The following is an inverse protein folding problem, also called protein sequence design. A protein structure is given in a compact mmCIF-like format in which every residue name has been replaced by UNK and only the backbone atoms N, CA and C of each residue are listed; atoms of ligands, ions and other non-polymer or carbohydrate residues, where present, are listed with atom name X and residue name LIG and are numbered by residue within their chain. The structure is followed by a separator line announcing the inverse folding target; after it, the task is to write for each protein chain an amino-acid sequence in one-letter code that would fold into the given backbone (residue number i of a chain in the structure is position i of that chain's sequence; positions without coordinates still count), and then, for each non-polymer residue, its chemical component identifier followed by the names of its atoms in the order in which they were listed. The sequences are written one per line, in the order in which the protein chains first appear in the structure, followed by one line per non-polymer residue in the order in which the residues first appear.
data_IF_082635422819
#
_entry.id   IF_082635422819
#
_cell.length_a   1.000
_cell.length_b   1.000
_cell.length_c   1.000
_cell.angle_alpha   90.00
_cell.angle_beta   90.00
_cell.angle_gamma   90.00
#
_symmetry.space_group_name_H-M   'P 1'
#
loop_
_entity.id
_entity.type
_entity.pdbx_description
1 polymer ?
#
# COMPACT_ATOMS: atom_id res chain seq x y z
N UNK A 1 -5.45 -12.32 21.11
CA UNK A 1 -6.76 -12.22 20.88
C UNK A 1 -7.14 -10.69 20.06
N UNK A 2 -7.54 -10.72 19.02
CA UNK A 2 -8.32 -9.35 17.90
C UNK A 2 -8.91 -8.42 19.46
N UNK A 3 -8.11 -7.55 19.86
CA UNK A 3 -8.33 -6.51 20.54
C UNK A 3 -9.37 -5.02 19.62
N UNK A 4 -10.54 -4.36 20.47
CA UNK A 4 -11.27 -2.80 20.09
C UNK A 4 -9.97 -2.36 19.84
N UNK A 5 -10.25 -1.38 18.77
CA UNK A 5 -9.51 -0.58 18.24
C UNK A 5 -8.76 0.68 18.86
N UNK A 6 -9.89 1.24 20.13
CA UNK A 6 -10.05 2.18 20.90
C UNK A 6 -10.74 1.47 22.66
N UNK A 7 -10.07 0.45 23.17
CA UNK A 7 -10.27 -0.28 24.29
C UNK A 7 -11.21 0.34 25.34
N UNK A 8 -10.34 1.54 26.02
CA UNK A 8 -11.11 2.25 26.93
C UNK A 8 -12.39 2.99 26.63
N UNK A 9 -12.21 3.42 25.28
CA UNK A 9 -13.83 4.40 24.60
C UNK A 9 -14.42 3.07 24.41
N UNK A 10 -14.24 1.85 24.16
CA UNK A 10 -15.08 0.58 24.01
C UNK A 10 -15.71 0.25 25.32
N UNK A 11 -14.65 0.38 26.70
CA UNK A 11 -15.24 -0.49 27.68
C UNK A 11 -16.22 0.85 27.96
N UNK A 12 -16.08 1.96 28.41
CA UNK A 12 -16.80 2.92 28.49
C UNK A 12 -18.45 2.68 28.23
N UNK A 13 -18.36 2.24 26.69
CA UNK A 13 -19.44 2.23 26.01
C UNK A 13 -20.46 0.79 26.51
N UNK A 14 -19.14 -0.15 26.74
CA UNK A 14 -19.92 -1.23 27.02
C UNK A 14 -20.45 -1.14 28.55
N UNK A 15 -19.80 -0.32 29.39
CA UNK A 15 -20.24 -0.51 30.67
C UNK A 15 -21.87 0.41 30.61
N UNK A 16 -21.88 1.28 29.92
CA UNK A 16 -23.38 2.02 29.89
C UNK A 16 -24.16 1.71 29.11
N UNK A 17 -24.11 0.99 28.18
CA UNK A 17 -25.13 0.20 27.42
C UNK A 17 -25.20 -0.85 27.27
N UNK A 18 -24.92 -2.02 28.41
CA UNK A 18 -24.88 -3.28 28.49
C UNK A 18 -25.17 -3.75 29.92
N UNK A 19 -25.42 -5.25 29.87
CA UNK A 19 -25.64 -5.76 31.08
C UNK A 19 -24.75 -6.67 30.98
N UNK A 20 -23.05 -6.61 30.37
CA UNK A 20 -22.23 -7.61 30.33
C UNK A 20 -21.43 -7.23 32.13
N UNK A 21 -20.65 -8.28 32.70
CA UNK A 21 -19.87 -8.38 33.60
C UNK A 21 -18.84 -7.60 33.28
N UNK A 22 -18.16 -7.04 34.43
CA UNK A 22 -16.72 -6.48 33.86
C UNK A 22 -15.58 -7.46 34.00
N UNK A 23 -15.56 -8.96 34.13
CA UNK A 23 -14.74 -9.65 33.59
C UNK A 23 -14.97 -9.93 31.93
N UNK A 24 -16.31 -10.02 31.58
CA UNK A 24 -16.47 -10.14 30.00
C UNK A 24 -15.87 -8.93 29.51
N UNK A 25 -15.87 -7.81 29.78
CA UNK A 25 -15.70 -6.51 29.25
C UNK A 25 -14.25 -6.68 29.19
N UNK A 26 -13.33 -6.68 30.25
CA UNK A 26 -12.18 -6.76 30.73
C UNK A 26 -11.42 -7.40 29.43
N UNK A 27 -11.98 -9.05 29.72
CA UNK A 27 -11.28 -9.87 28.71
C UNK A 27 -12.36 -9.62 27.13
N UNK A 28 -12.87 -8.73 26.94
CA UNK A 28 -13.30 -8.21 25.28
C UNK A 28 -12.06 -7.04 25.00
N UNK A 29 -11.92 -6.52 25.72
CA UNK A 29 -11.28 -4.45 25.83
C UNK A 29 -9.63 -5.29 25.75
N UNK A 30 -9.19 -6.17 26.26
CA UNK A 30 -7.70 -6.52 26.76
C UNK A 30 -7.38 -5.65 28.08
N UNK A 31 -8.48 -4.96 29.06
CA UNK A 31 -7.77 -4.58 29.63
C UNK A 31 -8.10 -4.96 31.55
N UNK A 32 -7.50 -4.59 32.21
CA UNK A 32 -7.67 -5.22 33.77
C UNK A 32 -9.13 -4.79 34.54
N UNK A 33 -9.50 -5.66 35.29
CA UNK A 33 -10.79 -5.61 35.81
C UNK A 33 -10.76 -4.25 36.58
N UNK A 34 -9.97 -3.81 37.25
CA UNK A 34 -9.91 -2.45 38.40
C UNK A 34 -10.08 -1.29 36.88
N UNK A 35 -9.74 -1.18 35.88
CA UNK A 35 -9.40 -0.22 34.77
C UNK A 35 -11.43 -0.06 34.32
N UNK A 36 -11.86 -0.94 34.71
CA UNK A 36 -13.07 -0.91 33.57
C UNK A 36 -14.03 -0.50 34.95
N UNK A 37 -13.42 -1.22 35.93
CA UNK A 37 -14.19 -0.83 37.74
C UNK A 37 -13.87 0.85 37.81
N UNK A 38 -12.96 1.49 37.88
CA UNK A 38 -12.46 2.78 37.47
C UNK A 38 -13.41 3.57 36.77
N UNK A 39 -13.36 2.72 35.51
CA UNK A 39 -14.52 3.52 33.84
C UNK A 39 -16.06 3.74 34.39
N UNK A 40 -16.51 2.47 35.53
CA UNK A 40 -18.09 2.45 36.13
C UNK A 40 -17.57 3.38 36.83
N UNK A 41 -17.08 3.39 37.85
CA UNK A 41 -17.13 4.60 38.68
C UNK A 41 -17.15 6.19 38.40
N UNK A 42 -17.03 6.53 36.90
CA UNK A 42 -16.36 7.71 36.69
C UNK A 42 -15.23 8.79 37.39
N UNK A 43 -13.99 7.47 37.58
CA UNK A 43 -12.79 7.59 38.97
C UNK A 43 -11.53 7.93 37.74
N UNK A 44 -11.57 7.16 36.61
CA UNK A 44 -10.60 7.67 35.27
C UNK A 44 -10.90 8.72 34.55
N UNK A 45 -9.96 9.66 34.75
CA UNK A 45 -9.78 11.21 34.79
C UNK A 45 -9.52 11.39 32.98
N UNK A 46 -10.31 10.60 31.63
CA UNK A 46 -10.51 10.90 30.96
C UNK A 46 -12.25 10.41 30.30
N UNK A 47 -12.60 11.76 30.14
CA UNK A 47 -14.12 12.01 29.19
C UNK A 47 -14.01 11.43 28.23
N UNK A 48 -13.83 9.78 28.04
CA UNK A 48 -13.67 9.26 26.81
C UNK A 48 -14.85 9.14 26.27
N UNK A 49 -15.42 9.89 25.09
CA UNK A 49 -16.36 9.58 24.53
C UNK A 49 -16.59 7.98 24.04
N UNK A 50 -17.53 7.53 24.71
CA UNK A 50 -17.81 6.45 24.25
C UNK A 50 -17.82 5.74 22.80
N UNK A 51 -17.16 4.53 22.66
CA UNK A 51 -17.18 4.46 20.72
C UNK A 51 -17.48 2.88 21.24
N UNK A 52 -18.97 3.52 20.13
CA UNK A 52 -20.40 1.86 20.02
C UNK A 52 -19.53 0.90 19.21
N UNK A 53 -19.22 -0.08 19.70
CA UNK A 53 -18.70 -1.56 19.09
C UNK A 53 -19.53 -1.82 18.03
N UNK A 54 -20.67 -2.07 18.22
CA UNK A 54 -21.76 -2.77 17.00
C UNK A 54 -21.34 -1.10 15.78
N UNK A 55 -21.75 0.01 15.87
CA UNK A 55 -21.52 0.69 14.95
C UNK A 55 -19.85 0.68 14.19
N UNK A 56 -18.95 0.57 15.52
CA UNK A 56 -17.53 0.29 14.35
C UNK A 56 -16.96 -0.99 13.75
N UNK A 57 -18.34 -2.36 13.95
CA UNK A 57 -18.29 -3.35 13.27
C UNK A 57 -17.21 -4.23 13.91
N UNK A 58 -17.15 -4.08 15.00
CA UNK A 58 -16.37 -4.78 15.74
C UNK A 58 -16.69 -5.69 16.95
N UNK A 59 -18.27 -5.57 17.20
CA UNK A 59 -19.34 -6.50 17.68
C UNK A 59 -20.51 -6.15 16.61
N UNK A 60 -21.40 -7.49 17.18
CA UNK A 60 -22.45 -8.31 16.61
C UNK A 60 -23.87 -8.17 17.96
N UNK A 61 -24.67 -7.31 17.49
CA UNK A 61 -25.89 -7.05 18.73
C UNK A 61 -26.64 -8.03 19.68
N UNK A 62 -26.03 -9.18 18.26
CA UNK A 62 -26.33 -10.47 18.76
C UNK A 62 -25.34 -11.39 19.56
N UNK A 63 -24.12 -11.20 19.56
CA UNK A 63 -22.99 -11.33 20.12
C UNK A 63 -23.25 -10.98 21.77
N UNK A 64 -23.53 -9.60 21.89
CA UNK A 64 -23.64 -9.30 23.24
C UNK A 64 -25.01 -9.79 23.83
N UNK A 65 -26.20 -9.93 22.95
CA UNK A 65 -27.33 -10.77 23.62
C UNK A 65 -26.63 -12.07 24.21
N UNK A 66 -25.77 -12.93 23.78
CA UNK A 66 -25.15 -13.56 23.90
C UNK A 66 -24.43 -13.86 25.60
N UNK A 67 -23.99 -12.68 25.48
CA UNK A 67 -22.62 -12.49 26.61
C UNK A 67 -23.82 -11.84 27.52
N UNK A 68 -25.01 -11.46 27.48
CA UNK A 68 -25.37 -10.87 28.97
C UNK A 68 -26.19 -12.19 29.27
N UNK A 69 -27.33 -12.68 28.45
CA UNK A 69 -27.68 -14.32 28.70
C UNK A 69 -26.40 -15.12 29.71
N UNK A 70 -25.55 -15.41 29.63
CA UNK A 70 -24.45 -16.36 30.18
C UNK A 70 -22.60 -15.19 30.30
N UNK A 71 -22.96 -15.29 32.06
CA UNK A 71 -21.74 -14.43 32.46
C UNK A 71 -20.25 -15.25 32.01
N UNK A 72 -20.66 -16.67 31.98
CA UNK A 72 -19.06 -16.98 31.52
C UNK A 72 -18.65 -17.25 30.11
N UNK A 73 -19.55 -16.63 29.48
CA UNK A 73 -19.57 -16.18 27.64
C UNK A 73 -18.19 -15.23 27.26
N UNK A 74 -17.76 -15.74 26.53
CA UNK A 74 -16.47 -14.99 25.71
C UNK A 74 -16.61 -14.21 24.73
N UNK A 75 -16.73 -12.83 24.71
CA UNK A 75 -17.38 -11.96 23.60
C UNK A 75 -16.20 -12.38 22.36
N UNK A 76 -16.64 -12.54 21.14
CA UNK A 76 -15.54 -12.98 19.88
C UNK A 76 -15.82 -11.59 19.45
N UNK A 77 -14.81 -11.20 18.87
CA UNK A 77 -14.95 -9.58 18.05
C UNK A 77 -15.15 -10.32 16.46
N UNK A 78 -16.02 -9.35 15.92
CA UNK A 78 -16.06 -9.20 14.53
C UNK A 78 -14.95 -8.92 13.60
N UNK A 79 -14.43 -9.28 12.83
CA UNK A 79 -13.15 -9.51 11.91
C UNK A 79 -14.01 -8.31 11.23
N UNK A 80 -13.74 -6.97 11.00
CA UNK A 80 -14.13 -5.58 10.13
C UNK A 80 -13.72 -5.80 8.80
N UNK A 81 -14.32 -5.62 7.53
CA UNK A 81 -13.92 -5.16 6.55
C UNK A 81 -12.33 -4.59 6.62
N UNK A 82 -11.43 -4.89 6.13
CA UNK A 82 -10.00 -4.44 5.75
C UNK A 82 -10.12 -2.75 5.34
N UNK A 83 -9.49 -2.08 6.46
CA UNK A 83 -9.29 -0.78 6.10
C UNK A 83 -9.17 -0.22 4.74
N UNK A 84 -10.16 0.56 3.78
CA UNK A 84 -9.85 0.92 2.71
C UNK A 84 -8.88 1.74 2.43
N UNK A 85 -8.11 1.37 2.09
CA UNK A 85 -6.66 2.40 2.02
C UNK A 85 -6.85 3.22 0.53
N UNK A 86 -7.40 4.38 0.71
CA UNK A 86 -7.21 5.35 -0.30
C UNK A 86 -6.34 5.13 -1.15
N UNK A 87 -6.77 4.92 -2.52
CA UNK A 87 -6.60 3.99 -3.71
C UNK A 87 -5.93 5.11 -4.70
N UNK A 88 -6.86 6.36 -4.76
CA UNK A 88 -6.88 7.18 -5.27
C UNK A 88 -6.37 8.69 -5.09
N UNK A 89 -6.13 9.36 -5.33
CA UNK A 89 -5.55 10.88 -5.48
C UNK A 89 -4.55 11.62 -4.83
N UNK A 90 -3.81 12.67 -4.46
CA UNK A 90 -2.60 13.08 -4.13
C UNK A 90 -2.36 12.87 -3.18
N UNK A 91 -0.85 12.62 -2.53
CA UNK A 91 -0.88 12.26 -1.16
C UNK A 91 -0.73 13.28 -0.42
N UNK A 92 -1.41 12.96 1.08
CA UNK A 92 -1.26 13.63 1.82
C UNK A 92 -0.03 14.43 2.20
N UNK A 93 -0.10 16.11 2.09
CA UNK A 93 1.34 16.63 2.43
C UNK A 93 0.91 17.45 3.54
N UNK A 94 1.88 16.76 5.22
CA UNK A 94 2.07 17.06 6.29
C UNK A 94 2.39 19.12 6.13
N UNK A 95 1.72 19.42 7.04
CA UNK A 95 1.88 21.03 7.25
C UNK A 95 2.99 21.72 6.88
N UNK A 96 4.09 20.85 7.43
CA UNK A 96 5.52 21.71 7.50
C UNK A 96 5.66 21.80 6.06
N UNK A 97 5.38 20.59 5.52
CA UNK A 97 6.17 20.55 3.80
C UNK A 97 4.98 21.18 3.01
N UNK A 98 4.25 21.85 3.08
CA UNK A 98 2.90 22.70 2.34
C UNK A 98 3.76 23.72 1.79
N UNK A 99 4.80 24.22 2.38
CA UNK A 99 5.40 25.65 2.10
C UNK A 99 6.18 25.27 0.92
N UNK A 100 6.76 23.95 0.69
CA UNK A 100 7.59 23.54 -0.76
C UNK A 100 6.64 23.34 -1.75
N UNK A 101 5.85 23.42 -1.32
CA UNK A 101 4.84 22.63 -2.89
C UNK A 101 4.76 24.04 -4.00
N UNK A 102 4.83 25.36 -3.52
CA UNK A 102 5.57 25.88 -5.00
C UNK A 102 6.93 26.09 -5.49
N UNK A 103 7.83 25.73 -4.55
CA UNK A 103 9.03 25.39 -5.25
C UNK A 103 8.87 24.16 -6.39
N UNK A 104 8.16 22.44 -5.68
CA UNK A 104 7.94 21.51 -6.81
C UNK A 104 7.49 22.23 -7.83
N UNK A 105 6.10 22.98 -8.12
CA UNK A 105 5.63 22.75 -8.68
C UNK A 105 6.25 24.28 -9.84
N UNK A 106 7.16 25.30 -9.24
CA UNK A 106 7.90 25.54 -10.34
C UNK A 106 9.03 25.03 -11.04
N UNK A 107 9.75 23.79 -10.57
CA UNK A 107 10.60 23.17 -10.96
C UNK A 107 9.82 22.26 -12.06
N UNK A 108 8.77 21.72 -11.76
CA UNK A 108 7.69 21.59 -12.70
C UNK A 108 7.37 22.13 -14.24
N UNK A 109 6.94 23.05 -13.55
CA UNK A 109 7.00 24.39 -15.10
C UNK A 109 8.34 24.63 -15.71
N UNK A 110 9.58 24.59 -14.69
CA UNK A 110 10.67 24.84 -16.24
C UNK A 110 11.13 23.67 -16.66
N UNK A 111 11.61 22.74 -15.90
CA UNK A 111 11.79 21.23 -16.66
C UNK A 111 11.25 20.23 -17.58
N UNK A 112 9.61 20.61 -17.16
CA UNK A 112 8.56 19.77 -18.17
C UNK A 112 7.49 20.50 -18.40
N UNK A 113 7.33 21.51 -19.28
CA UNK A 113 6.53 22.20 -19.70
C UNK A 113 5.62 22.23 -20.50
N UNK A 114 5.91 20.45 -20.97
CA UNK A 114 4.60 19.98 -21.63
C UNK A 114 3.39 19.16 -20.80
N UNK A 115 3.68 19.51 -19.24
CA UNK A 115 2.74 18.77 -18.30
C UNK A 115 1.64 19.91 -17.76
N UNK A 116 0.59 19.21 -18.03
CA UNK A 116 -0.59 20.10 -17.64
C UNK A 116 -0.87 20.32 -16.42
N UNK A 117 -1.39 21.53 -16.01
CA UNK A 117 -1.74 22.03 -14.70
C UNK A 117 -2.80 21.01 -14.10
N UNK A 118 -3.28 20.34 -15.08
CA UNK A 118 -4.21 19.30 -14.25
C UNK A 118 -3.49 18.37 -13.68
N UNK A 119 -2.56 18.05 -14.68
CA UNK A 119 -1.42 16.68 -14.08
C UNK A 119 -0.77 16.91 -13.20
N UNK A 120 -0.17 18.34 -12.85
CA UNK A 120 0.60 18.98 -11.61
C UNK A 120 -0.31 19.12 -10.41
N UNK A 121 -1.79 18.94 -10.64
CA UNK A 121 -2.89 19.18 -9.53
C UNK A 121 -3.09 17.62 -8.73
N UNK A 122 -3.05 16.86 -9.52
CA UNK A 122 -2.96 15.93 -9.45
C UNK A 122 -1.71 14.71 -8.84
N UNK A 123 -0.79 15.60 -9.08
CA UNK A 123 0.67 14.90 -8.46
C UNK A 123 1.10 15.04 -6.95
N UNK A 124 0.42 16.80 -6.76
CA UNK A 124 1.74 17.73 -5.87
C UNK A 124 0.47 17.46 -4.75
N UNK A 125 -0.55 17.40 -5.49
CA UNK A 125 -2.36 17.69 -4.61
C UNK A 125 -2.22 19.42 -4.28
N UNK A 126 -2.29 20.00 -5.13
CA UNK A 126 -2.79 21.90 -5.45
C UNK A 126 -3.69 22.05 -6.08
N UNK A 127 -4.45 23.27 -5.85
CA UNK A 127 -5.45 23.81 -7.00
C UNK A 127 -4.66 24.26 -8.39
N UNK A 128 -5.44 24.31 -9.06
CA UNK A 128 -4.96 24.69 -10.46
C UNK A 128 -4.84 26.08 -10.77
N UNK A 129 -5.43 27.49 -9.48
CA UNK A 129 -5.50 28.66 -9.18
C UNK A 129 -4.08 28.80 -8.76
N UNK A 130 -3.70 28.29 -7.93
CA UNK A 130 -2.39 28.04 -7.27
C UNK A 130 -1.29 28.10 -8.13
N UNK A 131 -1.42 26.64 -9.11
CA UNK A 131 -0.15 26.35 -10.44
C UNK A 131 -0.09 27.54 -11.16
N UNK A 132 -1.46 28.46 -11.68
CA UNK A 132 -1.76 29.74 -12.84
C UNK A 132 -0.85 30.68 -11.94
N UNK A 133 -1.28 30.67 -10.82
CA UNK A 133 -0.46 31.82 -10.03
C UNK A 133 1.14 31.93 -10.05
N UNK A 134 1.61 30.65 -9.81
CA UNK A 134 2.93 30.29 -10.17
C UNK A 134 3.78 30.79 -11.33
N UNK A 135 2.76 30.44 -12.86
CA UNK A 135 2.62 30.34 -13.83
C UNK A 135 3.04 31.79 -14.54
N UNK A 136 2.27 32.51 -14.15
CA UNK A 136 1.90 33.76 -14.13
C UNK A 136 2.87 35.00 -13.13
N UNK A 137 3.18 34.34 -12.40
CA UNK A 137 4.22 35.02 -11.62
C UNK A 137 3.70 36.12 -10.36
N UNK A 138 2.38 35.46 -10.18
CA UNK A 138 1.42 36.08 -9.17
C UNK A 138 1.12 35.95 -7.84
N UNK A 139 1.47 34.74 -7.48
CA UNK A 139 1.74 34.11 -6.28
C UNK A 139 2.33 35.29 -4.98
N UNK A 140 1.75 35.11 -4.46
CA UNK A 140 1.86 36.32 -2.98
C UNK A 140 4.06 36.39 -2.97
N UNK A 141 4.31 34.80 -2.80
CA UNK A 141 5.57 34.14 -2.27
C UNK A 141 6.60 34.47 -3.48
N UNK A 142 6.65 34.66 -4.88
CA UNK A 142 6.70 34.24 -6.20
C UNK A 142 8.36 34.70 -6.06
N UNK A 143 8.56 35.60 -5.21
CA UNK A 143 9.95 36.06 -4.87
C UNK A 143 10.66 35.26 -4.32
N UNK A 144 10.37 34.52 -3.13
CA UNK A 144 11.07 33.54 -2.86
C UNK A 144 10.81 32.10 -3.00
N UNK A 145 10.62 31.94 -3.90
CA UNK A 145 10.15 30.43 -4.65
C UNK A 145 11.14 30.32 -5.36
N UNK A 146 11.86 28.96 -5.11
CA UNK A 146 13.39 28.15 -5.72
C UNK A 146 12.55 26.67 -6.35
N UNK A 147 12.92 27.16 -7.65
CA UNK A 147 12.53 25.39 -8.58
C UNK A 147 13.32 24.20 -7.68
N UNK A 148 12.90 23.71 -7.33
CA UNK A 148 13.48 22.10 -6.40
C UNK A 148 13.02 20.89 -7.24
N UNK A 149 13.20 20.00 -6.91
CA UNK A 149 12.59 18.38 -7.48
C UNK A 149 11.86 18.20 -6.31
N UNK A 150 10.50 18.03 -6.92
CA UNK A 150 9.17 17.53 -5.84
C UNK A 150 9.47 16.15 -5.43
N UNK A 151 10.56 15.29 -5.64
CA UNK A 151 11.05 13.82 -5.41
C UNK A 151 11.42 14.02 -3.84
N UNK A 152 13.01 15.35 -4.51
CA UNK A 152 13.84 15.41 -3.32
C UNK A 152 12.76 15.90 -1.76
N UNK A 153 12.21 17.24 -2.45
CA UNK A 153 11.21 17.37 -1.66
C UNK A 153 10.21 16.40 -1.05
N UNK A 154 9.96 15.62 -1.68
CA UNK A 154 8.75 14.27 -0.80
C UNK A 154 7.66 14.70 -1.23
N UNK A 155 7.38 15.28 -2.26
CA UNK A 155 6.22 15.27 -2.61
C UNK A 155 5.61 14.24 -3.71
N UNK A 156 6.16 14.05 -4.49
CA UNK A 156 5.92 12.74 -5.25
C UNK A 156 7.23 11.71 -5.21
N UNK A 157 6.62 10.45 -5.39
CA UNK A 157 7.46 9.35 -5.92
C UNK A 157 8.03 9.92 -7.34
N UNK A 158 9.73 9.33 -7.61
CA UNK A 158 10.18 9.10 -8.70
C UNK A 158 9.44 8.24 -9.47
N UNK A 159 8.64 7.05 -9.14
CA UNK A 159 7.56 6.26 -10.71
C UNK A 159 6.55 6.82 -11.17
N UNK A 160 5.77 8.23 -9.96
CA UNK A 160 4.73 8.48 -10.09
C UNK A 160 5.34 10.00 -11.35
N UNK A 161 6.91 10.51 -10.86
CA UNK A 161 7.13 12.10 -11.79
C UNK A 161 7.33 11.32 -13.30
N UNK A 162 8.27 10.18 -13.67
CA UNK A 162 8.51 9.56 -14.48
C UNK A 162 7.57 9.16 -15.51
N UNK A 163 6.01 8.08 -14.83
CA UNK A 163 5.21 8.15 -15.61
C UNK A 163 4.45 9.08 -15.69
N UNK A 164 4.13 10.45 -15.11
CA UNK A 164 3.43 11.92 -15.58
C UNK A 164 4.33 12.18 -16.47
N UNK A 165 5.75 12.64 -16.49
CA UNK A 165 6.74 13.27 -18.06
C UNK A 165 6.49 12.48 -19.23
N UNK A 166 6.75 10.85 -19.22
CA UNK A 166 6.34 9.98 -20.26
C UNK A 166 4.71 10.11 -20.53
N UNK A 167 4.20 10.23 -19.97
CA UNK A 167 2.46 10.54 -20.84
C UNK A 167 2.35 11.84 -20.67
N UNK A 168 3.25 12.79 -20.36
CA UNK A 168 2.98 14.19 -21.23
C UNK A 168 3.86 14.32 -22.30
N UNK A 169 5.05 13.88 -22.37
CA UNK A 169 6.21 13.98 -23.72
C UNK A 169 5.25 13.20 -24.92
N UNK A 170 4.46 12.00 -24.44
CA UNK A 170 3.51 11.00 -25.41
C UNK A 170 3.01 11.86 -26.00
N UNK A 171 1.97 12.89 -25.41
CA UNK A 171 0.83 13.31 -25.29
C UNK A 171 1.02 14.58 -26.83
N UNK A 172 2.45 15.33 -26.15
CA UNK A 172 2.74 16.16 -26.62
C UNK A 172 4.09 16.00 -28.20
N UNK A 173 4.06 15.01 -28.39
CA UNK A 173 4.83 14.08 -29.72
C UNK A 173 6.17 14.37 -29.67
N UNK A 174 6.92 14.17 -27.96
CA UNK A 174 8.23 14.44 -28.33
C UNK A 174 8.28 13.15 -27.54
N UNK A 175 9.29 12.54 -29.15
CA UNK A 175 9.93 11.15 -28.65
C UNK A 175 10.89 10.94 -26.96
N UNK A 176 10.71 10.06 -26.75
CA UNK A 176 11.84 9.96 -24.78
C UNK A 176 12.73 10.08 -25.84
N UNK A 177 13.99 10.80 -25.12
CA UNK A 177 15.48 10.38 -25.46
C UNK A 177 15.54 8.88 -25.12
N UNK A 178 16.20 7.81 -26.30
CA UNK A 178 16.31 6.73 -25.85
C UNK A 178 17.89 6.78 -26.05
N UNK A 179 18.40 6.08 -24.19
CA UNK A 179 19.42 6.05 -23.59
C UNK A 179 19.97 5.00 -24.77
N UNK A 180 20.86 5.47 -25.43
CA UNK A 180 21.73 4.63 -26.30
C UNK A 180 23.14 4.03 -25.49
N UNK A 181 23.50 4.39 -24.84
CA UNK A 181 24.77 3.84 -24.11
C UNK A 181 25.16 2.44 -23.88
N UNK A 182 23.55 2.00 -23.25
CA UNK A 182 23.59 0.78 -22.99
C UNK A 182 22.80 -0.19 -23.71
N UNK A 183 22.59 0.21 -24.86
CA UNK A 183 22.44 -0.56 -26.34
C UNK A 183 23.53 -1.86 -26.52
N UNK A 184 24.40 -1.64 -26.65
CA UNK A 184 24.78 -2.74 -26.87
C UNK A 184 25.75 -3.88 -25.73
N UNK A 185 25.63 -3.47 -24.67
CA UNK A 185 25.67 -3.96 -23.39
C UNK A 185 24.39 -4.77 -23.34
N UNK A 186 23.70 -4.30 -23.18
CA UNK A 186 21.96 -5.16 -23.93
C UNK A 186 22.09 -6.28 -24.97
N UNK A 187 22.47 -5.60 -25.86
CA UNK A 187 22.69 -6.72 -27.02
C UNK A 187 23.51 -8.13 -26.84
N UNK A 188 24.78 -7.61 -25.76
CA UNK A 188 25.31 -8.58 -25.68
C UNK A 188 24.69 -9.65 -24.83
N UNK A 189 24.21 -9.30 -23.63
CA UNK A 189 23.74 -9.72 -22.45
C UNK A 189 22.15 -10.56 -23.13
N UNK A 190 21.62 -10.28 -24.24
CA UNK A 190 20.37 -10.86 -24.95
C UNK A 190 20.95 -12.18 -25.63
N UNK A 191 22.28 -12.24 -26.53
CA UNK A 191 23.21 -12.90 -26.82
C UNK A 191 23.17 -14.35 -25.72
N UNK A 192 24.01 -13.83 -24.93
CA UNK A 192 24.13 -14.56 -23.95
C UNK A 192 23.10 -15.38 -23.73
N UNK A 193 21.94 -14.70 -23.19
CA UNK A 193 21.16 -15.48 -22.42
C UNK A 193 20.23 -16.59 -23.18
N UNK A 194 20.70 -16.04 -24.87
CA UNK A 194 20.27 -17.05 -26.51
C UNK A 194 20.94 -18.27 -26.06
N UNK A 195 22.83 -18.10 -25.98
CA UNK A 195 23.35 -19.14 -26.09
C UNK A 195 23.37 -19.74 -24.80
N UNK A 196 23.20 -19.34 -23.38
CA UNK A 196 22.71 -20.26 -22.48
C UNK A 196 21.62 -21.28 -22.37
N UNK A 197 20.14 -20.41 -23.52
CA UNK A 197 19.01 -21.42 -23.68
C UNK A 197 19.53 -22.34 -24.49
N UNK A 198 20.25 -21.90 -25.74
CA UNK A 198 20.13 -23.43 -26.66
C UNK A 198 21.49 -24.33 -25.95
N UNK A 199 22.56 -23.75 -25.45
CA UNK A 199 23.12 -24.86 -24.70
C UNK A 199 22.72 -25.73 -23.66
N UNK A 200 21.43 -25.36 -23.13
CA UNK A 200 20.68 -25.93 -21.92
C UNK A 200 19.83 -26.76 -22.62
N UNK A 201 19.17 -26.69 -23.94
CA UNK A 201 18.35 -27.52 -24.79
C UNK A 201 19.40 -28.70 -25.66
N UNK A 202 20.07 -28.27 -25.94
CA UNK A 202 21.49 -28.98 -26.63
C UNK A 202 21.87 -30.20 -25.03
N UNK A 203 22.07 -29.99 -24.69
CA UNK A 203 22.21 -29.71 -23.44
C UNK A 203 21.22 -31.55 -22.32
N UNK A 204 19.87 -30.86 -22.53
CA UNK A 204 18.79 -31.84 -22.58
C UNK A 204 18.87 -33.01 -23.64
N UNK A 205 18.77 -32.64 -24.80
CA UNK A 205 18.85 -33.39 -25.73
C UNK A 205 19.87 -34.37 -26.05
N UNK A 206 21.30 -34.49 -25.66
CA UNK A 206 22.39 -35.20 -25.74
C UNK A 206 21.70 -36.03 -24.25
N UNK A 207 21.81 -35.51 -22.65
CA UNK A 207 21.02 -36.47 -21.80
C UNK A 207 19.78 -37.23 -22.26
N UNK A 208 19.05 -37.36 -22.86
CA UNK A 208 17.75 -38.17 -23.53
C UNK A 208 18.37 -38.73 -24.33
N UNK A 209 19.19 -38.29 -25.26
CA UNK A 209 20.00 -39.28 -26.01
C UNK A 209 20.24 -40.45 -24.98
N UNK A 210 21.49 -40.12 -24.44
CA UNK A 210 22.09 -41.20 -23.57
C UNK A 210 21.19 -42.10 -22.58
N UNK A 211 20.03 -41.38 -22.20
CA UNK A 211 19.29 -42.32 -21.41
C UNK A 211 18.56 -42.84 -22.07
N UNK A 212 18.05 -42.93 -23.31
CA UNK A 212 17.54 -43.81 -24.43
C UNK A 212 18.48 -44.85 -24.88
N UNK A 213 19.89 -44.55 -25.29
CA UNK A 213 20.85 -45.75 -25.15
C UNK A 213 21.44 -46.72 -24.32
N UNK A 214 21.02 -46.05 -23.20
CA UNK A 214 21.22 -46.80 -21.78
C UNK A 214 20.01 -47.66 -21.65
N UNK A 215 18.92 -46.97 -21.83
CA UNK A 215 17.67 -48.18 -22.03
C UNK A 215 17.54 -49.22 -23.36
N UNK A 216 18.52 -49.08 -24.32
CA UNK A 216 18.08 -49.77 -25.58
C UNK A 216 19.95 -50.88 -25.02
N UNK A 217 20.30 -49.87 -24.63
CA UNK A 217 21.74 -51.19 -24.66
C UNK A 217 21.49 -52.62 -23.05
N UNK A 218 20.55 -52.49 -22.63
CA UNK A 218 20.19 -53.44 -21.71
C UNK A 218 20.04 -55.36 -22.91
N UNK A 219 20.29 -56.26 -22.04
CA UNK A 219 20.81 -57.35 -22.66
C UNK A 219 19.11 -57.37 -23.48
N UNK A 220 18.85 -58.26 -24.68
CA UNK A 220 17.74 -58.15 -25.24
C UNK A 220 16.17 -58.83 -24.64
N UNK A 221 15.48 -58.37 -24.43
CA UNK A 221 14.11 -58.61 -23.75
C UNK A 221 13.74 -60.15 -24.14
N UNK A 222 14.33 -60.94 -23.25
CA UNK A 222 13.97 -62.42 -23.33
C UNK A 222 12.20 -62.54 -23.38
N UNK A 223 12.10 -63.10 -24.32
CA UNK A 223 10.06 -63.31 -24.36
C UNK A 223 9.99 -64.20 -23.18
N UNK A 224 9.38 -64.62 -22.49
CA UNK A 224 9.13 -65.00 -21.42
C UNK A 224 7.81 -66.44 -22.32
N UNK A 225 7.66 -66.15 -23.70
CA UNK A 225 6.75 -67.22 -24.23
C UNK A 225 7.25 -68.26 -25.16
N UNK A 226 8.43 -68.05 -25.63
CA UNK A 226 9.01 -68.47 -26.42
C UNK A 226 9.66 -70.12 -26.28
N UNK A 227 9.60 -70.74 -26.36
CA UNK A 227 9.64 -72.51 -26.02
C UNK A 227 10.69 -72.61 -26.81
#
# INVERSE_FOLDING_TARGET
MAQPLMPHATASWLVDNTALSFEQIAAFCGLHILEIQAIADDMAATKLTGRDPVRAGELAMSEIEKGQANPAYRLVMLKGPDQVRRTKGPRYTPVSKRQDKPDGISWIIRNHPEVSDGQISKLIGTTRTTIAAIRDRTHWNIANITPKDPVTLGLCSQRELDALVLKAAKAAGIEAPTDTRLEGDREALIEQLRAQRDAVARGADVVHASEAEALFAGPAFKDPFKK
#
